data_IF_085306231604
#
_entry.id   IF_085306231604
#
_cell.length_a   1.000
_cell.length_b   1.000
_cell.length_c   1.000
_cell.angle_alpha   90.00
_cell.angle_beta   90.00
_cell.angle_gamma   90.00
#
_symmetry.space_group_name_H-M   'P 1'
#
loop_
_entity.id
_entity.type
_entity.pdbx_description
1 polymer ?
#
# COMPACT_ATOMS: atom_id res chain seq x y z
N UNK A 1 -2.00 -32.78 15.77
CA UNK A 1 -2.30 -31.71 16.45
C UNK A 1 -1.92 -30.45 16.66
N UNK A 2 -1.50 -29.53 16.15
CA UNK A 2 -0.66 -28.15 16.88
C UNK A 2 0.38 -28.43 16.44
N UNK A 3 0.46 -26.79 15.92
CA UNK A 3 0.71 -25.82 16.49
C UNK A 3 -0.14 -24.70 15.51
N UNK A 4 -1.29 -23.90 16.79
CA UNK A 4 -1.83 -22.96 16.23
C UNK A 4 -0.55 -21.92 16.58
N UNK A 5 0.07 -21.20 15.57
CA UNK A 5 0.69 -20.56 15.32
C UNK A 5 0.06 -19.16 15.40
N UNK A 6 0.68 -17.96 16.23
CA UNK A 6 0.67 -16.68 16.87
C UNK A 6 -0.19 -15.80 15.46
N UNK A 7 -0.91 -15.08 14.83
CA UNK A 7 -1.11 -13.55 15.12
C UNK A 7 0.35 -12.67 14.32
N UNK A 8 0.80 -12.81 13.12
CA UNK A 8 1.72 -11.83 13.05
C UNK A 8 0.86 -10.83 12.25
N UNK A 9 0.36 -10.18 12.68
CA UNK A 9 -0.62 -8.83 12.02
C UNK A 9 0.43 -7.75 12.05
N UNK A 10 1.69 -7.63 12.04
CA UNK A 10 2.35 -6.77 12.48
C UNK A 10 3.97 -6.93 11.77
N UNK A 11 4.22 -7.77 10.28
CA UNK A 11 5.10 -8.88 9.75
C UNK A 11 5.23 -7.31 8.70
N UNK A 12 6.68 -6.39 9.41
CA UNK A 12 6.98 -5.11 8.64
C UNK A 12 7.79 -6.09 7.57
N UNK A 13 7.38 -5.55 6.02
CA UNK A 13 7.84 -5.75 4.45
C UNK A 13 8.58 -4.74 3.90
N UNK A 14 9.71 -4.39 3.47
CA UNK A 14 10.36 -3.75 2.89
C UNK A 14 10.00 -3.42 1.31
N UNK A 15 9.12 -2.13 1.00
CA UNK A 15 8.93 -2.08 -0.41
C UNK A 15 9.96 -1.26 -0.46
N UNK A 16 10.34 -1.37 -2.47
CA UNK A 16 10.89 -0.59 -2.98
C UNK A 16 10.37 0.71 -3.29
N UNK A 17 11.10 2.11 -3.15
CA UNK A 17 9.88 3.30 -3.71
C UNK A 17 9.40 3.35 -5.20
N UNK A 18 10.42 2.45 -5.96
CA UNK A 18 9.74 2.72 -7.13
C UNK A 18 8.83 1.91 -7.45
N UNK A 19 8.08 0.72 -6.94
CA UNK A 19 6.94 -0.32 -6.79
C UNK A 19 6.18 0.45 -6.45
N UNK A 20 6.24 1.16 -4.56
CA UNK A 20 5.45 1.81 -3.97
C UNK A 20 4.37 2.99 -4.46
N UNK A 21 5.53 4.12 -5.41
CA UNK A 21 5.33 5.17 -6.06
C UNK A 21 4.33 4.72 -7.06
N UNK A 22 4.48 3.42 -7.98
CA UNK A 22 3.93 3.07 -9.29
C UNK A 22 2.38 2.80 -8.44
N UNK A 23 2.22 1.85 -7.48
CA UNK A 23 1.36 1.81 -7.09
C UNK A 23 0.12 2.81 -6.40
N UNK A 24 0.71 3.66 -5.61
CA UNK A 24 0.25 4.72 -5.08
C UNK A 24 0.03 5.92 -6.38
N UNK A 25 0.64 5.70 -7.72
CA UNK A 25 -0.01 7.01 -8.55
C UNK A 25 -1.44 6.19 -9.23
N UNK A 26 -0.70 4.91 -9.24
CA UNK A 26 -2.21 4.61 -10.10
C UNK A 26 -3.56 4.09 -8.92
N UNK A 27 -3.64 4.26 -7.93
CA UNK A 27 -4.76 4.36 -6.81
C UNK A 27 -4.86 6.05 -7.06
N UNK A 28 -3.92 7.19 -6.97
CA UNK A 28 -4.30 7.88 -6.95
C UNK A 28 -4.51 8.86 -8.68
N UNK A 29 -4.27 8.29 -9.42
CA UNK A 29 -5.01 8.30 -11.04
C UNK A 29 -6.47 7.97 -10.64
N UNK A 30 -7.01 7.17 -10.06
CA UNK A 30 -7.99 6.27 -10.27
C UNK A 30 -9.02 7.47 -8.87
N UNK A 31 -8.78 9.00 -9.46
CA UNK A 31 -9.29 9.96 -8.25
C UNK A 31 -11.22 10.20 -8.27
N UNK A 32 -11.84 9.34 -8.73
CA UNK A 32 -12.81 9.35 -8.83
C UNK A 32 -13.40 8.06 -7.95
N UNK A 33 -12.36 6.68 -7.57
CA UNK A 33 -12.73 5.76 -6.74
C UNK A 33 -12.22 6.53 -5.39
N UNK A 34 -11.17 7.25 -5.59
CA UNK A 34 -10.49 7.33 -4.11
C UNK A 34 -11.98 7.78 -2.62
N UNK A 35 -13.02 8.67 -2.98
CA UNK A 35 -13.48 8.25 -2.02
C UNK A 35 -14.25 7.24 -1.45
N UNK A 36 -14.05 6.08 -2.37
CA UNK A 36 -14.51 4.82 -2.01
C UNK A 36 -13.58 3.95 -1.41
N UNK A 37 -12.27 4.37 -1.11
CA UNK A 37 -10.59 3.52 -0.69
C UNK A 37 -11.33 4.43 0.80
N UNK A 38 -11.72 3.50 1.51
CA UNK A 38 -11.45 3.29 3.06
C UNK A 38 -10.33 3.80 3.66
N UNK A 39 -9.69 3.50 2.87
CA UNK A 39 -7.96 3.11 3.21
C UNK A 39 -7.36 4.59 2.63
N UNK A 40 -8.30 5.76 2.65
CA UNK A 40 -7.09 6.85 2.21
C UNK A 40 -6.14 7.56 3.11
N UNK A 41 -6.49 7.26 4.60
CA UNK A 41 -5.14 7.13 5.48
C UNK A 41 -4.26 6.74 5.40
N UNK A 42 -4.43 5.24 5.11
CA UNK A 42 -3.21 4.16 4.57
C UNK A 42 -2.24 4.47 3.47
N UNK A 43 -3.38 5.25 2.50
CA UNK A 43 -2.54 5.93 1.32
C UNK A 43 -1.94 7.34 1.52
N UNK A 44 -2.04 7.99 2.69
CA UNK A 44 -1.29 9.20 2.99
C UNK A 44 -0.65 8.74 3.89
N UNK A 45 -0.50 7.96 4.68
CA UNK A 45 0.31 7.39 5.78
C UNK A 45 2.11 6.64 4.64
N UNK A 46 1.81 5.96 3.41
CA UNK A 46 2.25 5.33 2.73
C UNK A 46 3.18 6.32 1.87
N UNK A 47 2.58 7.43 1.43
CA UNK A 47 3.08 8.54 0.63
C UNK A 47 3.98 9.28 1.67
N UNK A 48 4.11 9.42 2.85
CA UNK A 48 4.26 10.39 4.03
C UNK A 48 5.62 9.14 3.82
N UNK A 49 5.95 7.80 4.33
CA UNK A 49 6.84 7.31 4.45
C UNK A 49 7.39 7.10 3.08
N UNK A 50 7.27 7.22 1.99
CA UNK A 50 7.86 6.84 0.79
C UNK A 50 8.78 8.85 0.64
N UNK A 51 8.29 10.17 0.96
CA UNK A 51 8.59 10.91 1.07
C UNK A 51 9.75 11.28 2.16
N UNK A 52 9.64 10.55 3.00
CA UNK A 52 10.45 10.41 4.24
C UNK A 52 11.58 9.83 3.72
N UNK A 53 11.89 8.41 2.93
CA UNK A 53 12.64 7.40 2.80
C UNK A 53 13.22 8.62 1.54
N UNK A 54 12.95 8.86 0.66
CA UNK A 54 13.78 10.06 -0.46
C UNK A 54 14.68 10.96 0.08
N UNK A 55 13.54 11.58 0.98
CA UNK A 55 14.40 12.63 2.25
C UNK A 55 16.40 12.06 2.66
N UNK A 56 16.09 10.88 3.46
CA UNK A 56 16.90 10.01 4.03
C UNK A 56 17.72 8.98 2.88
N UNK A 57 17.41 9.34 1.21
CA UNK A 57 18.28 8.88 0.34
C UNK A 57 18.25 7.39 0.48
N UNK A 58 17.07 6.76 0.99
CA UNK A 58 16.92 5.09 0.98
C UNK A 58 16.01 5.06 -0.07
N UNK A 59 16.04 3.87 -1.08
CA UNK A 59 15.30 3.29 -1.79
C UNK A 59 14.22 2.61 -1.70
N UNK A 60 13.83 2.38 -0.14
CA UNK A 60 13.22 1.35 0.18
C UNK A 60 12.22 1.75 1.74
N UNK A 61 11.07 1.40 1.56
CA UNK A 61 10.49 1.82 3.02
C UNK A 61 10.29 0.26 3.86
N UNK A 62 10.06 0.41 4.89
CA UNK A 62 9.66 -0.65 6.06
C UNK A 62 7.98 -0.66 6.04
N UNK A 63 6.98 -1.42 5.85
CA UNK A 63 5.46 -1.18 6.07
C UNK A 63 4.91 -2.21 6.67
N UNK A 64 4.06 -2.22 7.45
CA UNK A 64 2.94 -3.37 7.41
C UNK A 64 2.55 -4.39 6.68
N UNK A 65 3.07 -5.06 6.44
CA UNK A 65 1.91 -6.18 5.29
C UNK A 65 0.86 -6.02 5.37
N UNK A 66 -0.26 -5.97 6.02
CA UNK A 66 -2.02 -5.38 5.96
C UNK A 66 -1.61 -4.18 4.93
N UNK A 67 -1.03 -3.29 5.01
CA UNK A 67 -0.95 -2.15 4.11
C UNK A 67 -0.90 -2.53 3.25
N UNK A 68 -0.10 -3.23 2.63
CA UNK A 68 0.20 -3.56 1.03
C UNK A 68 -0.61 -4.14 0.65
N UNK A 69 -1.24 -5.49 1.63
CA UNK A 69 -2.19 -6.16 1.46
C UNK A 69 -2.93 -5.73 0.95
N UNK A 70 -3.85 -4.24 1.79
CA UNK A 70 -4.86 -3.73 1.47
C UNK A 70 -4.75 -2.67 0.43
N UNK A 71 -3.61 -2.34 0.21
CA UNK A 71 -3.43 -0.85 -1.03
C UNK A 71 -3.68 -2.74 -2.30
N UNK A 72 -3.42 -3.76 -2.40
CA UNK A 72 -3.23 -4.68 -3.62
C UNK A 72 -4.46 -4.96 -3.85
N UNK A 73 -5.53 -5.15 -2.69
CA UNK A 73 -6.68 -5.13 -3.25
C UNK A 73 -7.67 -4.28 -3.53
N UNK A 74 -7.37 -3.18 -3.16
CA UNK A 74 -7.80 -1.45 -3.88
C UNK A 74 -7.45 -1.50 -5.32
N UNK A 75 -5.77 -1.59 -5.77
CA UNK A 75 -5.61 -1.90 -7.19
C UNK A 75 -5.98 -2.51 -7.83
N UNK A 76 -6.42 -4.44 -7.01
CA UNK A 76 -6.97 -4.69 -7.76
C UNK A 76 -8.55 -4.15 -8.40
N UNK A 77 -9.11 -3.58 -7.61
CA UNK A 77 -10.79 -3.36 -7.61
C UNK A 77 -10.88 -1.94 -8.48
N UNK A 78 -10.07 -1.29 -8.45
CA UNK A 78 -9.75 -0.31 -9.57
C UNK A 78 -9.34 -0.55 -11.08
N UNK A 79 -8.58 -1.84 -10.82
CA UNK A 79 -8.09 -2.21 -12.26
C UNK A 79 -9.15 -2.45 -13.05
N UNK A 80 -10.23 -3.37 -12.41
CA UNK A 80 -11.46 -3.77 -12.33
C UNK A 80 -12.72 -3.43 -13.48
N UNK A 81 -12.89 -1.52 -12.80
CA UNK A 81 -13.55 -0.62 -12.97
C UNK A 81 -13.36 0.07 -14.47
N UNK A 82 -12.42 -0.23 -15.29
CA UNK A 82 -12.09 0.06 -16.38
C UNK A 82 -12.63 -0.93 -17.44
N UNK A 83 -13.38 -2.01 -17.39
CA UNK A 83 -13.64 -3.25 -18.32
C UNK A 83 -15.13 -3.38 -18.12
N UNK A 84 -15.79 -2.37 -18.16
CA UNK A 84 -17.57 -2.24 -18.19
C UNK A 84 -18.02 -0.93 -18.80
#
# INVERSE_FOLDING_TARGET
>A
MGSTSHKNSAQLVSVGLDKLKQQLNVLYADRNNLPRLGNKAILEHLWDLKESAILEGRGSVDVPESWLNELNDELSKSTDARGH
#
